data_IF_189575295833
#
_entry.id   IF_189575295833
#
_cell.length_a   1.000
_cell.length_b   1.000
_cell.length_c   1.000
_cell.angle_alpha   90.00
_cell.angle_beta   90.00
_cell.angle_gamma   90.00
#
_symmetry.space_group_name_H-M   'P 1'
#
loop_
_entity.id
_entity.type
_entity.pdbx_description
1 polymer ?
#
# COMPACT_ATOMS: atom_id res chain seq x y z
N UNK A 1 -2.62 -10.27 30.31
CA UNK A 1 -2.31 -10.64 29.57
C UNK A 1 -1.93 -8.95 28.84
N UNK A 2 -0.77 -8.55 28.37
CA UNK A 2 -0.59 -7.53 27.64
C UNK A 2 -1.55 -7.04 26.23
N UNK A 3 -1.85 -6.03 25.97
CA UNK A 3 -2.67 -6.06 24.90
C UNK A 3 -1.77 -5.33 24.16
N UNK A 4 -1.52 -5.55 23.03
CA UNK A 4 -1.15 -5.57 21.66
C UNK A 4 -1.81 -5.19 20.48
N UNK A 5 -1.75 -3.91 20.26
CA UNK A 5 -2.03 -2.57 19.43
C UNK A 5 -1.57 -2.95 17.90
N UNK A 6 -2.07 -2.79 16.98
CA UNK A 6 -1.76 -2.90 15.47
C UNK A 6 -2.67 -1.52 14.58
N UNK A 7 -2.27 -1.10 14.18
CA UNK A 7 -2.43 0.55 13.54
C UNK A 7 -2.31 0.70 12.16
N UNK A 8 -3.23 0.17 11.60
CA UNK A 8 -2.78 1.15 9.89
C UNK A 8 -2.50 2.61 9.70
N UNK A 9 -2.28 2.72 8.73
CA UNK A 9 -1.65 4.06 8.52
C UNK A 9 -2.44 5.23 7.62
N UNK A 10 -2.61 4.76 6.78
CA UNK A 10 -3.66 5.74 6.11
C UNK A 10 -5.25 5.64 6.01
N UNK A 11 -5.06 7.09 6.25
CA UNK A 11 -6.85 7.02 6.96
C UNK A 11 -6.83 6.72 8.37
N UNK A 12 -5.84 6.03 9.07
CA UNK A 12 -6.35 5.87 10.82
C UNK A 12 -5.49 6.75 11.30
N UNK A 13 -3.98 6.74 11.11
CA UNK A 13 -3.07 7.77 11.97
C UNK A 13 -2.95 8.40 11.54
N UNK A 14 -3.16 8.86 9.91
CA UNK A 14 -2.24 9.81 8.87
C UNK A 14 -3.27 10.25 8.39
N UNK A 15 -3.61 11.18 7.73
CA UNK A 15 -4.66 11.64 6.55
C UNK A 15 -3.97 10.74 5.18
N UNK A 16 -4.41 9.65 4.53
CA UNK A 16 -4.03 9.82 3.71
C UNK A 16 -2.68 10.03 2.75
N UNK A 17 -2.12 9.57 2.76
CA UNK A 17 -0.70 10.41 2.07
C UNK A 17 -0.08 11.24 2.56
N UNK A 18 -0.49 11.72 3.92
CA UNK A 18 0.10 12.98 4.38
C UNK A 18 0.48 12.82 5.99
N UNK A 19 1.48 14.17 6.18
CA UNK A 19 1.68 13.36 7.93
C UNK A 19 0.60 13.66 8.83
N UNK A 20 1.06 13.26 9.88
CA UNK A 20 0.47 12.95 11.09
C UNK A 20 -0.06 14.46 11.30
N UNK A 21 -0.74 15.15 11.61
CA UNK A 21 -1.46 16.15 12.23
C UNK A 21 -0.37 16.47 13.58
N UNK A 22 -0.31 17.79 13.81
CA UNK A 22 0.55 17.94 15.14
C UNK A 22 0.07 17.54 16.42
N UNK A 23 -1.46 18.44 16.71
CA UNK A 23 -2.72 17.58 17.94
C UNK A 23 -2.83 15.89 17.92
N UNK A 24 -2.54 15.55 16.86
CA UNK A 24 -2.92 14.15 17.13
C UNK A 24 -1.33 13.58 17.31
N UNK A 25 -0.26 13.78 17.10
CA UNK A 25 1.03 13.38 17.20
C UNK A 25 1.47 13.63 18.40
N UNK A 26 1.01 14.73 19.47
CA UNK A 26 1.08 14.71 20.42
C UNK A 26 0.28 13.90 21.37
N UNK A 27 -0.77 13.92 21.05
CA UNK A 27 -2.13 12.69 21.88
C UNK A 27 -1.54 11.24 21.42
N UNK A 28 -1.03 11.05 20.52
CA UNK A 28 -0.70 9.40 19.91
C UNK A 28 1.14 9.53 20.45
N UNK A 29 1.67 10.11 20.66
CA UNK A 29 2.78 9.55 21.39
C UNK A 29 2.44 9.59 23.18
N UNK A 30 1.78 10.41 23.58
CA UNK A 30 1.64 10.20 24.87
C UNK A 30 0.91 8.76 25.15
N UNK A 31 0.10 8.54 24.10
CA UNK A 31 -0.31 6.58 24.27
C UNK A 31 0.53 6.10 24.26
N UNK A 32 1.43 6.11 23.07
CA UNK A 32 2.33 5.17 22.56
C UNK A 32 3.69 5.05 23.92
N UNK A 33 3.99 5.79 24.73
CA UNK A 33 4.74 5.92 25.59
C UNK A 33 4.23 4.30 26.69
N UNK A 34 2.83 4.25 26.75
CA UNK A 34 2.56 3.25 27.78
C UNK A 34 1.79 1.97 27.41
N UNK A 35 1.53 1.75 25.63
CA UNK A 35 1.18 0.46 25.10
C UNK A 35 2.30 0.04 24.08
N UNK A 36 2.14 -1.46 23.86
CA UNK A 36 2.59 -1.71 23.03
C UNK A 36 2.22 -2.13 21.22
N UNK A 37 2.63 -1.75 20.64
CA UNK A 37 1.84 -1.41 19.47
C UNK A 37 2.69 -1.31 18.01
N UNK A 38 1.65 -2.29 16.85
CA UNK A 38 2.62 -2.04 15.23
C UNK A 38 2.09 -1.16 14.55
N UNK A 39 3.08 -0.56 13.59
CA UNK A 39 2.27 -0.34 12.44
C UNK A 39 2.02 -1.01 11.53
N UNK A 40 1.12 -0.81 10.75
CA UNK A 40 1.15 -1.54 9.37
C UNK A 40 0.87 -1.03 8.13
N UNK A 41 1.25 -1.17 6.54
CA UNK A 41 0.74 -0.24 5.84
C UNK A 41 1.03 -1.08 5.06
N UNK A 42 0.34 -0.38 2.95
CA UNK A 42 0.36 -1.07 2.10
C UNK A 42 2.01 -0.32 1.01
N UNK A 43 2.45 0.62 2.22
CA UNK A 43 3.57 1.45 1.71
C UNK A 43 5.11 1.08 2.23
N UNK A 44 6.35 1.16 1.37
CA UNK A 44 7.43 1.21 1.75
C UNK A 44 7.57 1.69 2.98
N UNK A 45 8.74 1.81 3.99
CA UNK A 45 9.47 1.80 5.03
C UNK A 45 9.51 3.77 4.87
N UNK A 46 10.25 4.09 3.62
CA UNK A 46 10.86 5.57 3.21
C UNK A 46 9.51 6.42 3.58
N UNK A 47 8.51 6.19 2.75
CA UNK A 47 6.99 6.70 2.80
C UNK A 47 6.24 6.70 4.15
N UNK A 48 6.08 5.98 5.52
CA UNK A 48 5.92 5.75 6.20
C UNK A 48 6.78 6.82 7.19
N UNK A 49 8.09 6.99 7.06
CA UNK A 49 8.98 8.10 7.44
C UNK A 49 8.37 9.61 7.43
N UNK A 50 7.86 9.12 6.09
CA UNK A 50 7.39 10.89 5.82
C UNK A 50 6.13 11.37 6.30
N UNK A 51 5.48 10.00 7.06
CA UNK A 51 3.85 10.56 7.03
C UNK A 51 4.12 10.77 9.01
N UNK A 52 4.87 9.83 9.38
CA UNK A 52 4.86 10.01 11.11
C UNK A 52 6.24 10.14 11.41
N UNK A 53 6.58 10.70 12.84
CA UNK A 53 7.61 11.56 13.22
C UNK A 53 8.72 9.98 13.70
N UNK A 54 9.90 9.92 13.38
CA UNK A 54 10.84 9.03 13.76
C UNK A 54 10.68 8.94 15.29
N UNK A 55 10.67 9.40 16.10
CA UNK A 55 10.48 9.11 17.40
C UNK A 55 8.97 8.34 17.59
N UNK A 56 7.64 8.47 17.03
CA UNK A 56 6.79 7.62 16.83
C UNK A 56 7.04 6.35 16.42
N UNK A 57 7.76 5.90 15.17
CA UNK A 57 8.07 4.59 14.93
C UNK A 57 9.22 3.99 15.99
N UNK A 58 10.21 4.79 16.50
CA UNK A 58 11.14 4.57 17.69
C UNK A 58 10.22 3.95 19.20
N UNK A 59 9.12 4.34 19.27
CA UNK A 59 8.16 3.75 20.25
C UNK A 59 7.14 2.47 19.54
N UNK A 60 7.00 2.31 18.11
CA UNK A 60 6.77 1.17 18.22
C UNK A 60 7.61 -0.03 18.10
N UNK A 61 6.88 -1.51 18.44
CA UNK A 61 7.56 -2.77 18.22
C UNK A 61 8.01 -3.02 17.25
N UNK A 62 7.55 -2.46 15.84
CA UNK A 62 7.55 -2.65 14.72
C UNK A 62 6.50 -2.19 13.63
N UNK A 63 7.54 -1.94 12.32
CA UNK A 63 6.54 -1.91 11.09
C UNK A 63 6.43 -2.88 10.37
N UNK A 64 5.29 -3.13 10.27
CA UNK A 64 4.76 -3.74 8.88
C UNK A 64 4.46 -3.15 7.43
N UNK A 65 5.90 -3.42 6.82
CA UNK A 65 5.88 -2.86 5.26
C UNK A 65 5.16 -3.68 4.18
N UNK A 66 4.68 -2.29 3.18
CA UNK A 66 4.52 -3.06 1.62
C UNK A 66 3.68 -4.66 1.95
N UNK A 67 2.04 -3.95 2.41
CA UNK A 67 1.32 -5.23 2.99
C UNK A 67 1.49 -6.33 3.96
N UNK A 68 2.12 -5.98 4.64
CA UNK A 68 3.01 -7.53 5.52
C UNK A 68 4.19 -7.83 5.27
N UNK A 69 4.42 -7.80 3.79
CA UNK A 69 5.32 -8.33 3.29
C UNK A 69 7.15 -8.26 3.96
N UNK A 70 6.97 -7.02 4.60
CA UNK A 70 8.43 -6.99 5.40
C UNK A 70 7.82 -6.77 6.45
N UNK A 71 8.64 -6.63 7.43
CA UNK A 71 8.84 -6.27 9.02
C UNK A 71 9.95 -5.58 9.45
N UNK A 72 9.82 -4.58 9.89
CA UNK A 72 11.03 -3.63 10.45
C UNK A 72 11.04 -3.39 11.89
N UNK A 73 12.08 -4.01 12.74
CA UNK A 73 12.17 -3.85 14.12
C UNK A 73 13.31 -3.18 14.42
N UNK A 74 13.06 -2.22 15.18
CA UNK A 74 14.01 -0.98 15.51
C UNK A 74 15.22 -0.37 14.73
N UNK A 75 14.25 -0.33 13.57
CA UNK A 75 14.97 0.64 12.09
C UNK A 75 15.69 -0.77 11.16
N UNK A 76 15.93 -2.10 11.61
CA UNK A 76 16.23 -2.93 10.91
C UNK A 76 15.78 -3.67 10.14
N UNK A 77 16.02 -4.55 9.08
CA UNK A 77 15.10 -5.44 8.59
C UNK A 77 14.72 -6.48 8.89
N UNK A 78 13.67 -7.39 9.43
CA UNK A 78 13.96 -8.35 9.96
C UNK A 78 13.80 -9.43 8.81
N UNK A 79 12.59 -9.49 8.61
CA UNK A 79 12.42 -9.99 7.16
C UNK A 79 11.42 -9.42 6.35
N UNK A 80 12.02 -10.17 4.64
CA UNK A 80 11.68 -9.78 3.82
C UNK A 80 10.94 -11.40 2.53
N UNK A 81 9.86 -11.02 2.51
CA UNK A 81 9.30 -11.92 1.45
C UNK A 81 9.60 -10.96 0.20
N UNK A 82 10.82 -11.91 -0.31
CA UNK A 82 10.75 -11.05 -2.03
C UNK A 82 10.05 -11.33 -2.73
N UNK A 83 9.61 -10.16 -3.66
CA UNK A 83 8.86 -10.55 -4.91
C UNK A 83 9.60 -9.88 -6.10
N UNK A 84 9.53 -11.14 -6.96
CA UNK A 84 10.34 -10.59 -8.55
C UNK A 84 9.39 -10.68 -9.26
N UNK A 85 8.76 -10.22 -10.03
CA UNK A 85 7.82 -9.86 -11.07
C UNK A 85 8.44 -10.64 -12.49
N UNK A 86 7.63 -11.57 -12.94
CA UNK A 86 8.20 -12.18 -13.58
C UNK A 86 8.22 -11.07 -14.84
N UNK A 87 9.23 -11.14 -16.22
CA UNK A 87 8.79 -10.66 -17.32
C UNK A 87 7.47 -10.48 -17.89
N UNK A 88 6.66 -12.12 -18.42
CA UNK A 88 5.48 -11.84 -18.55
C UNK A 88 4.40 -10.95 -17.92
N UNK A 89 4.61 -10.92 -16.65
CA UNK A 89 3.65 -10.15 -15.86
C UNK A 89 3.80 -8.57 -16.19
N UNK A 90 5.12 -8.63 -16.47
CA UNK A 90 5.19 -6.77 -16.19
C UNK A 90 4.83 -6.63 -17.65
N UNK A 91 5.01 -7.33 -18.84
CA UNK A 91 3.85 -7.44 -20.53
C UNK A 91 3.05 -7.38 -20.49
N UNK A 92 1.95 -8.10 -19.62
CA UNK A 92 0.76 -7.87 -19.24
C UNK A 92 0.13 -6.74 -19.11
N UNK A 93 0.78 -6.21 -18.00
CA UNK A 93 0.70 -5.03 -17.15
C UNK A 93 0.70 -3.69 -17.85
N UNK A 94 1.36 -3.74 -18.93
CA UNK A 94 1.66 -2.76 -20.13
C UNK A 94 0.60 -2.79 -20.98
N UNK A 95 -0.07 -4.16 -21.65
CA UNK A 95 -0.70 -4.33 -22.59
C UNK A 95 -2.08 -4.28 -21.58
N UNK A 96 -2.58 -4.20 -20.22
CA UNK A 96 -3.62 -3.64 -19.56
C UNK A 96 -3.53 -2.01 -19.32
N UNK A 97 -2.29 -1.30 -19.43
CA UNK A 97 -2.27 0.05 -19.70
C UNK A 97 -2.51 0.50 -20.91
N UNK A 98 -2.15 -0.16 -21.88
CA UNK A 98 -2.14 0.09 -23.22
C UNK A 98 -3.83 0.18 -23.48
N UNK A 99 -4.66 -1.18 -23.21
CA UNK A 99 -5.72 -1.63 -23.61
C UNK A 99 -6.70 -0.50 -22.69
N UNK A 100 -6.38 0.47 -21.51
CA UNK A 100 -7.36 0.92 -20.74
C UNK A 100 -8.04 1.80 -21.44
N UNK A 101 -9.50 2.50 -21.27
CA UNK A 101 -10.19 3.72 -22.26
C UNK A 101 -9.92 4.63 -21.75
N UNK A 102 -9.10 4.31 -19.86
CA UNK A 102 -9.02 5.72 -19.46
C UNK A 102 -7.76 6.73 -19.99
N UNK A 103 -8.10 7.95 -20.16
CA UNK A 103 -6.93 8.16 -21.37
C UNK A 103 -5.50 8.77 -20.49
N UNK A 104 -6.09 9.27 -18.82
CA UNK A 104 -4.64 10.29 -18.52
C UNK A 104 -3.63 8.98 -17.97
N UNK A 105 -2.49 9.43 -18.55
CA UNK A 105 -1.24 8.42 -17.57
C UNK A 105 -0.50 9.56 -17.05
N UNK A 106 -0.29 9.54 -15.87
CA UNK A 106 0.54 10.38 -14.90
C UNK A 106 1.66 9.80 -13.97
N UNK A 107 3.22 9.59 -14.98
CA UNK A 107 4.32 9.33 -14.36
C UNK A 107 4.22 7.67 -14.10
N UNK A 108 4.67 7.05 -13.39
CA UNK A 108 5.06 5.86 -13.61
C UNK A 108 4.26 4.96 -12.93
N UNK A 109 3.60 4.02 -13.82
CA UNK A 109 2.29 3.10 -13.88
C UNK A 109 2.87 2.07 -12.81
N UNK A 110 4.04 1.16 -12.95
CA UNK A 110 4.57 -0.43 -12.47
C UNK A 110 5.83 0.32 -11.25
N UNK A 111 5.21 0.13 -10.21
CA UNK A 111 6.23 0.34 -8.99
C UNK A 111 6.78 -0.98 -8.31
N UNK A 112 7.84 -1.33 -8.17
CA UNK A 112 8.59 -2.45 -7.83
C UNK A 112 9.04 -2.07 -6.57
N UNK A 113 8.75 -2.61 -5.61
CA UNK A 113 8.88 -2.58 -3.82
C UNK A 113 9.71 -3.19 -3.66
N UNK A 114 9.95 -4.25 -4.30
CA UNK A 114 11.18 -5.44 -3.63
C UNK A 114 10.24 -6.60 -3.47
N UNK A 115 9.23 -6.65 -2.42
CA UNK A 115 8.31 -7.29 -1.70
C UNK A 115 6.85 -7.08 -2.22
N UNK A 116 6.74 -6.65 -3.13
CA UNK A 116 5.12 -6.76 -4.20
C UNK A 116 5.78 -5.47 -5.13
N UNK A 117 4.80 -5.78 -6.16
CA UNK A 117 4.07 -4.55 -7.25
C UNK A 117 3.30 -3.86 -6.85
N UNK A 118 3.35 -3.01 -8.10
CA UNK A 118 1.69 -1.93 -7.33
C UNK A 118 1.94 -1.27 -9.15
N UNK A 119 0.46 -1.50 -9.61
CA UNK A 119 0.09 -0.80 -10.95
C UNK A 119 -0.93 -0.04 -10.51
N UNK A 120 -0.62 1.03 -11.49
CA UNK A 120 -1.92 2.04 -11.32
C UNK A 120 -2.05 2.67 -12.65
N UNK A 121 -3.08 2.58 -13.40
CA UNK A 121 -3.21 2.85 -14.83
C UNK A 121 -3.35 4.68 -15.16
N UNK A 122 -4.04 5.27 -13.97
CA UNK A 122 -4.11 6.59 -14.13
C UNK A 122 -1.99 7.49 -13.62
N UNK A 123 -1.59 6.09 -12.86
CA UNK A 123 0.15 6.85 -12.92
C UNK A 123 0.05 6.81 -11.03
N UNK A 124 1.66 7.00 -11.10
CA UNK A 124 1.40 7.37 -9.54
C UNK A 124 1.73 8.89 -9.09
N UNK A 125 2.08 9.80 -10.26
CA UNK A 125 2.64 11.01 -10.15
C UNK A 125 1.04 11.95 -10.03
N UNK A 126 0.16 11.36 -10.27
CA UNK A 126 -1.52 11.69 -10.49
C UNK A 126 -2.18 12.76 -9.36
N UNK A 127 -2.71 14.03 -9.67
CA UNK A 127 -3.19 14.63 -8.60
C UNK A 127 -4.05 14.34 -8.04
N UNK A 128 -4.42 15.04 -6.63
CA UNK A 128 -5.84 14.54 -6.33
C UNK A 128 -7.07 14.40 -6.50
N UNK A 129 -7.39 15.50 -7.89
CA UNK A 129 -8.45 15.49 -8.60
C UNK A 129 -8.14 14.55 -9.67
N UNK A 130 -7.60 14.18 -10.24
CA UNK A 130 -7.14 13.09 -11.47
C UNK A 130 -7.29 11.69 -10.55
N UNK A 131 -6.90 11.29 -9.46
CA UNK A 131 -7.07 10.39 -8.59
C UNK A 131 -8.25 10.35 -8.09
N UNK A 132 -9.41 11.43 -7.75
CA UNK A 132 -10.43 11.25 -7.37
C UNK A 132 -11.52 10.40 -8.71
N UNK A 133 -11.00 11.50 -9.86
CA UNK A 133 -11.81 11.13 -11.11
C UNK A 133 -11.54 9.37 -11.32
N UNK A 134 -10.54 9.23 -11.28
CA UNK A 134 -9.89 8.07 -12.38
C UNK A 134 -10.44 6.93 -10.99
N UNK A 135 -10.77 7.36 -9.55
CA UNK A 135 -11.60 6.29 -8.35
C UNK A 135 -13.08 6.26 -8.77
N UNK A 136 -13.57 7.43 -9.40
CA UNK A 136 -15.06 7.48 -10.00
C UNK A 136 -15.40 6.87 -11.03
N UNK A 137 -14.28 6.68 -11.65
CA UNK A 137 -14.51 5.85 -13.32
C UNK A 137 -14.04 4.32 -13.23
N UNK A 138 -13.71 3.99 -12.36
CA UNK A 138 -13.28 2.77 -11.67
C UNK A 138 -14.38 2.46 -10.79
N UNK A 139 -14.73 2.79 -10.15
CA UNK A 139 -16.31 2.23 -10.04
C UNK A 139 -17.32 1.80 -10.68
N UNK A 140 -17.05 2.61 -11.72
CA UNK A 140 -17.90 2.50 -12.60
C UNK A 140 -17.69 1.02 -13.87
N UNK A 141 -16.61 1.52 -14.46
CA UNK A 141 -16.38 0.02 -15.01
C UNK A 141 -15.51 -1.01 -14.84
N UNK A 142 -15.43 -1.26 -13.10
CA UNK A 142 -14.59 -2.19 -12.31
C UNK A 142 -13.60 -2.43 -13.05
N UNK A 143 -12.31 -1.99 -13.20
CA UNK A 143 -11.20 -2.05 -14.43
C UNK A 143 -10.20 -2.80 -13.51
N UNK A 144 -10.09 -1.99 -12.18
CA UNK A 144 -8.65 -2.70 -11.46
C UNK A 144 -9.28 -4.07 -10.72
N UNK A 145 -10.52 -4.46 -10.35
CA UNK A 145 -10.96 -5.73 -9.77
C UNK A 145 -10.92 -7.20 -11.37
N UNK A 146 -11.51 -6.55 -12.65
CA UNK A 146 -11.28 -7.06 -13.86
C UNK A 146 -9.79 -7.15 -14.10
N UNK A 147 -8.81 -6.66 -13.96
CA UNK A 147 -7.38 -6.39 -14.17
C UNK A 147 -6.86 -7.52 -12.98
N UNK A 148 -7.46 -7.56 -12.05
CA UNK A 148 -6.51 -8.16 -10.90
C UNK A 148 -7.23 -9.37 -11.02
N UNK A 149 -8.42 -10.26 -11.42
CA UNK A 149 -8.61 -11.08 -11.65
C UNK A 149 -8.58 -11.35 -12.76
N UNK A 150 -8.24 -11.17 -13.95
CA UNK A 150 -7.13 -11.95 -14.87
C UNK A 150 -5.77 -12.14 -14.63
N UNK A 151 -5.12 -11.59 -13.69
CA UNK A 151 -3.79 -12.15 -12.95
C UNK A 151 -4.18 -13.06 -12.09
N UNK A 152 -4.84 -13.27 -11.29
CA UNK A 152 -5.19 -14.06 -10.44
C UNK A 152 -5.82 -15.61 -11.39
N UNK A 153 -6.49 -15.50 -12.30
CA UNK A 153 -6.23 -16.49 -13.57
C UNK A 153 -4.84 -17.17 -13.89
N UNK A 154 -4.50 -16.00 -14.18
CA UNK A 154 -3.14 -16.26 -15.33
C UNK A 154 -2.02 -17.08 -14.59
N UNK A 155 -2.09 -16.36 -13.47
CA UNK A 155 -0.51 -16.48 -12.52
C UNK A 155 -1.47 -17.10 -11.00
N UNK A 156 -1.71 -18.62 -11.20
CA UNK A 156 -2.32 -19.43 -9.68
C UNK A 156 -1.54 -19.40 -8.65
N UNK A 157 -0.17 -18.30 -8.48
CA UNK A 157 0.81 -18.11 -7.39
C UNK A 157 0.44 -16.42 -6.73
N UNK A 158 0.10 -16.15 -7.73
CA UNK A 158 -0.05 -14.44 -6.96
C UNK A 158 -1.27 -14.36 -6.56
N UNK A 159 -1.33 -13.18 -5.76
CA UNK A 159 -2.46 -12.55 -5.37
C UNK A 159 -2.74 -11.15 -5.32
N UNK A 160 -3.90 -10.74 -5.97
CA UNK A 160 -4.25 -9.23 -6.56
C UNK A 160 -4.96 -8.49 -6.05
N UNK A 161 -4.80 -7.58 -4.60
CA UNK A 161 -5.34 -6.74 -3.95
C UNK A 161 -5.69 -5.46 -4.52
N UNK A 162 -6.92 -5.30 -4.60
CA UNK A 162 -7.46 -3.52 -4.72
C UNK A 162 -6.84 -2.75 -3.29
N UNK A 163 -5.80 -1.55 -4.15
CA UNK A 163 -4.85 -0.73 -3.34
C UNK A 163 -5.19 0.84 -3.08
N UNK A 164 -6.06 1.01 -1.86
CA UNK A 164 -6.62 2.32 -1.81
C UNK A 164 -7.49 2.97 -3.19
N UNK A 165 -7.07 4.34 -3.47
CA UNK A 165 -8.13 4.62 -4.97
C UNK A 165 -7.89 4.23 -6.74
N UNK A 166 -6.54 4.46 -6.66
CA UNK A 166 -5.85 3.99 -8.04
C UNK A 166 -5.06 3.00 -8.47
N UNK A 167 -4.32 1.63 -7.33
CA UNK A 167 -3.71 1.15 -7.33
C UNK A 167 -4.24 -0.41 -7.62
N UNK A 168 -3.57 -1.36 -7.98
CA UNK A 168 -3.53 -3.15 -8.13
C UNK A 168 -1.87 -3.65 -7.08
N UNK A 169 -2.08 -4.12 -6.00
CA UNK A 169 -1.26 -4.68 -5.62
C UNK A 169 -0.90 -5.81 -5.31
N UNK A 170 0.52 -6.65 -5.74
CA UNK A 170 0.71 -8.16 -6.81
C UNK A 170 1.68 -8.52 -5.67
N UNK A 171 1.35 -9.84 -4.85
CA UNK A 171 2.49 -10.29 -4.19
C UNK A 171 2.07 -12.04 -3.78
N UNK A 172 3.02 -12.82 -3.64
CA UNK A 172 2.84 -14.13 -3.18
C UNK A 172 2.03 -14.25 -1.74
N UNK A 173 2.09 -13.04 -1.24
CA UNK A 173 1.47 -13.08 0.20
C UNK A 173 0.79 -12.16 0.40
N UNK A 174 -0.35 -12.37 1.00
CA UNK A 174 -1.60 -11.07 1.65
C UNK A 174 -1.79 -11.60 2.68
N UNK A 175 -1.50 -10.42 3.72
CA UNK A 175 -2.64 -10.46 4.73
C UNK A 175 -3.94 -10.43 4.51
N UNK A 176 -4.73 -11.23 5.11
CA UNK A 176 -6.49 -10.77 5.13
C UNK A 176 -6.64 -10.04 5.08
N UNK A 177 -7.19 -8.68 3.81
CA UNK A 177 -7.85 -7.53 3.96
C UNK A 177 -8.83 -7.49 4.53
N UNK A 178 -9.15 -7.27 5.73
CA UNK A 178 -10.46 -6.49 6.04
C UNK A 178 -11.10 -5.25 5.10
N UNK A 179 -11.81 -6.09 4.28
CA UNK A 179 -12.51 -4.50 3.44
C UNK A 179 -13.26 -4.06 4.03
N UNK A 180 -13.12 -3.00 4.87
CA UNK A 180 -13.88 -1.68 5.12
C UNK A 180 -14.98 -1.68 4.73
N UNK A 181 -15.91 -2.16 4.57
CA UNK A 181 -17.47 -1.37 4.05
C UNK A 181 -17.86 -0.12 4.08
#
# INVERSE_FOLDING_TARGET
>A
MKNIFIFDMDGTLTPSRRKMTKDFEEFYSNWAENHTFFLVSGSNLEKIKEQVPEYILNLSEGVFTCGGNQLWLNGELYYNHEFKPEDDLLYFLKEKLNESPYALRAGNHIEDRGSMLNFSVVGRDCSLEQRLNYFEYDCESNERNNIAEEIMIKWDDLDAVIGGQISVSYTHLTLPTINWV
#
